data_IF_522807691016
#
_entry.id   IF_522807691016
#
_cell.length_a   1.000
_cell.length_b   1.000
_cell.length_c   1.000
_cell.angle_alpha   90.00
_cell.angle_beta   90.00
_cell.angle_gamma   90.00
#
_symmetry.space_group_name_H-M   'P 1'
#
loop_
_entity.id
_entity.type
_entity.pdbx_description
1 polymer ?
#
# COMPACT_ATOMS: atom_id res chain seq x y z
N UNK A 1 16.28 -5.17 0.60
CA UNK A 1 15.11 -5.25 -0.58
C UNK A 1 15.08 -7.15 -0.43
N UNK A 2 14.73 -7.30 0.85
CA UNK A 2 14.53 -8.90 0.62
C UNK A 2 13.06 -9.43 1.19
N UNK A 3 11.79 -8.89 0.61
CA UNK A 3 11.11 -9.42 0.87
C UNK A 3 10.63 -10.61 -0.17
N UNK A 4 9.60 -11.67 0.54
CA UNK A 4 9.47 -13.17 -0.53
C UNK A 4 8.98 -12.64 -1.93
N UNK A 5 8.81 -11.01 -2.69
CA UNK A 5 8.42 -11.59 -4.16
C UNK A 5 9.89 -10.47 -4.65
N UNK A 6 10.82 -10.98 -3.88
CA UNK A 6 12.49 -10.32 -4.59
C UNK A 6 12.44 -8.91 -4.95
N UNK A 7 13.04 -9.28 -6.14
CA UNK A 7 13.48 -7.88 -6.37
C UNK A 7 12.15 -6.85 -7.52
N UNK A 8 12.46 -5.50 -7.11
CA UNK A 8 11.43 -5.20 -7.85
C UNK A 8 12.05 -4.84 -8.95
N UNK A 9 10.48 -5.35 -9.84
CA UNK A 9 10.79 -5.10 -11.20
C UNK A 9 11.20 -3.62 -12.06
N UNK A 10 10.31 -2.27 -11.23
CA UNK A 10 10.47 -1.31 -11.47
C UNK A 10 10.85 -0.46 -10.37
N UNK A 11 12.03 0.80 -10.71
CA UNK A 11 11.68 1.41 -9.59
C UNK A 11 12.11 2.92 -10.22
N UNK A 12 10.73 3.84 -9.65
CA UNK A 12 10.26 5.26 -10.27
C UNK A 12 10.46 6.17 -9.23
N UNK A 13 11.21 7.61 -9.61
CA UNK A 13 11.35 8.05 -8.53
C UNK A 13 10.53 9.19 -8.63
N UNK A 14 10.12 9.22 -7.13
CA UNK A 14 8.69 10.19 -6.69
C UNK A 14 8.99 11.44 -6.43
N UNK A 15 10.06 11.99 -6.31
CA UNK A 15 10.71 12.99 -5.61
C UNK A 15 11.60 13.31 -4.44
N UNK A 16 11.74 14.07 -3.56
CA UNK A 16 13.00 14.64 -2.86
C UNK A 16 11.61 15.37 -1.87
N UNK A 17 12.52 14.67 -0.68
CA UNK A 17 11.61 14.97 1.02
C UNK A 17 12.73 15.67 1.45
N UNK A 18 12.47 17.20 2.73
CA UNK A 18 12.90 17.39 3.36
C UNK A 18 13.11 17.13 4.66
N UNK A 19 11.84 16.10 4.65
CA UNK A 19 11.74 14.88 6.06
C UNK A 19 12.88 14.80 6.71
N UNK A 20 12.82 14.70 8.13
CA UNK A 20 14.04 14.28 8.71
C UNK A 20 13.56 12.38 9.08
N UNK A 21 14.13 11.36 9.26
CA UNK A 21 14.25 10.31 9.78
C UNK A 21 13.45 9.91 10.92
N UNK A 22 13.50 10.97 11.80
CA UNK A 22 12.50 10.78 13.20
C UNK A 22 10.24 11.02 12.91
N UNK A 23 10.80 12.48 11.96
CA UNK A 23 9.49 12.75 11.39
C UNK A 23 9.04 11.92 11.01
N UNK A 24 9.48 11.02 9.85
CA UNK A 24 8.99 9.72 9.22
C UNK A 24 8.71 8.95 9.76
N UNK A 25 9.38 7.98 10.55
CA UNK A 25 9.35 7.35 11.85
C UNK A 25 7.93 7.77 12.98
N UNK A 26 7.91 8.82 12.94
CA UNK A 26 6.56 8.84 13.84
C UNK A 26 5.56 9.31 13.13
N UNK A 27 5.10 9.72 11.82
CA UNK A 27 3.90 9.33 10.86
C UNK A 27 3.78 7.91 10.05
N UNK A 28 4.87 7.15 10.53
CA UNK A 28 4.74 5.67 10.09
C UNK A 28 4.02 5.28 11.45
N UNK A 29 4.78 4.97 12.70
CA UNK A 29 3.79 4.82 14.02
C UNK A 29 2.94 5.42 13.83
N UNK A 30 2.46 6.58 13.88
CA UNK A 30 0.61 7.45 13.86
C UNK A 30 -0.25 6.55 13.23
N UNK A 31 0.37 6.24 11.17
CA UNK A 31 -0.24 5.49 10.60
C UNK A 31 -0.83 3.91 11.22
N UNK A 32 0.34 3.27 11.91
CA UNK A 32 0.41 1.98 11.97
C UNK A 32 -0.95 2.01 13.38
N UNK A 33 -0.84 2.91 13.71
CA UNK A 33 -1.74 3.05 15.27
C UNK A 33 -3.11 3.30 15.12
N UNK A 34 -3.25 3.98 13.54
CA UNK A 34 -4.68 4.22 13.19
C UNK A 34 -4.81 3.68 12.09
N UNK A 35 -4.79 4.28 10.88
CA UNK A 35 -5.52 3.97 9.76
C UNK A 35 -5.00 2.58 8.95
N UNK A 36 -4.00 2.23 9.09
CA UNK A 36 -2.70 1.03 8.68
C UNK A 36 -2.13 0.22 10.05
N UNK A 37 -3.36 -0.29 10.50
CA UNK A 37 -3.21 -1.41 11.39
C UNK A 37 -3.28 -2.68 10.37
N UNK A 38 -2.70 -3.43 11.23
CA UNK A 38 -2.91 -5.13 10.22
C UNK A 38 -4.37 -5.55 10.42
N UNK A 39 -4.80 -5.49 11.12
CA UNK A 39 -6.69 -5.89 10.75
C UNK A 39 -7.63 -4.84 10.42
N UNK A 40 -7.09 -3.43 9.58
CA UNK A 40 -7.32 -2.98 8.98
C UNK A 40 -7.29 -2.93 7.56
N UNK A 41 -6.37 -4.04 7.06
CA UNK A 41 -5.42 -4.55 5.96
C UNK A 41 -7.12 -4.71 4.93
N UNK A 42 -7.39 -4.50 3.36
CA UNK A 42 -8.20 -5.10 2.44
C UNK A 42 -8.00 -5.10 1.31
N UNK A 43 -7.89 -5.87 0.74
CA UNK A 43 -7.22 -6.23 -0.57
C UNK A 43 -7.45 -5.04 -1.55
N UNK A 44 -8.78 -4.60 -1.75
CA UNK A 44 -9.12 -3.49 -2.37
C UNK A 44 -9.30 -2.26 -2.09
N UNK A 45 -9.43 -1.90 -1.08
CA UNK A 45 -9.01 -0.82 0.18
C UNK A 45 -8.29 -0.78 1.33
N UNK A 46 -7.14 0.00 1.30
CA UNK A 46 -6.66 0.21 2.09
C UNK A 46 -5.57 -0.87 2.81
N UNK A 47 -4.86 -1.08 1.35
CA UNK A 47 -3.90 -1.89 0.80
C UNK A 47 -1.85 -1.06 0.68
N UNK A 48 -1.41 -1.89 0.39
CA UNK A 48 0.26 -1.68 0.29
C UNK A 48 -0.23 -0.22 -0.52
N UNK A 49 -0.69 0.07 -1.75
CA UNK A 49 -1.20 0.96 -3.04
C UNK A 49 -1.49 2.58 -2.25
N UNK A 50 -1.92 2.48 -0.56
CA UNK A 50 -3.24 3.26 -0.27
C UNK A 50 -2.10 3.37 0.80
N UNK A 51 -1.56 2.77 1.33
CA UNK A 51 -0.12 3.43 2.34
C UNK A 51 0.94 3.92 1.89
N UNK A 52 1.15 3.61 0.42
CA UNK A 52 2.06 4.21 -0.42
C UNK A 52 1.82 5.85 -0.53
N UNK A 53 0.62 5.75 -1.10
CA UNK A 53 0.40 7.21 -1.36
C UNK A 53 -0.01 8.39 0.06
N UNK A 54 -0.43 7.85 1.05
CA UNK A 54 -0.58 8.72 1.92
C UNK A 54 1.21 8.88 2.22
N UNK A 55 2.11 8.01 2.32
CA UNK A 55 3.17 8.20 2.63
C UNK A 55 3.86 9.44 1.81
N UNK A 56 3.67 9.16 0.82
CA UNK A 56 4.42 10.25 -0.81
C UNK A 56 3.86 11.86 -0.34
N UNK A 57 2.64 11.93 -0.41
CA UNK A 57 2.03 12.76 0.29
C UNK A 57 2.80 13.81 1.17
N UNK A 58 2.74 12.82 2.08
CA UNK A 58 3.37 13.57 3.40
C UNK A 58 5.23 13.75 3.35
N UNK A 59 5.57 12.52 2.21
CA UNK A 59 7.23 13.03 2.61
C UNK A 59 7.18 14.05 1.54
N UNK A 60 6.44 14.39 -0.37
CA UNK A 60 7.00 15.12 -1.30
C UNK A 60 5.99 15.78 -1.88
N UNK A 61 4.74 15.49 -1.41
CA UNK A 61 3.23 16.12 -2.12
C UNK A 61 3.54 15.22 -3.28
N UNK A 62 3.96 14.04 -3.52
CA UNK A 62 3.70 12.96 -4.53
C UNK A 62 2.53 12.38 -4.63
N UNK A 63 2.17 11.91 -5.83
CA UNK A 63 1.45 11.16 -6.44
C UNK A 63 1.60 9.78 -6.95
N UNK A 64 1.06 8.86 -6.77
CA UNK A 64 1.35 7.04 -7.47
C UNK A 64 1.12 7.81 -8.57
N UNK A 65 1.23 6.86 -9.38
CA UNK A 65 1.39 6.53 -11.08
C UNK A 65 -0.26 6.11 -11.42
N UNK A 66 -1.39 6.56 -12.22
CA UNK A 66 -2.08 6.13 -11.96
C UNK A 66 -2.63 4.69 -12.23
N UNK A 67 -1.70 4.02 -13.44
CA UNK A 67 -1.90 2.54 -13.82
C UNK A 67 -1.80 2.01 -12.52
N UNK A 68 -0.90 2.17 -11.44
CA UNK A 68 -0.95 1.20 -10.12
C UNK A 68 -1.83 1.54 -9.07
N UNK A 69 -2.62 3.12 -9.82
CA UNK A 69 -4.05 2.92 -9.13
C UNK A 69 -5.09 2.47 -8.93
N UNK A 70 -4.91 2.05 -10.45
CA UNK A 70 -6.44 1.30 -10.63
C UNK A 70 -6.68 -0.20 -10.99
N UNK A 71 -4.98 -0.77 -9.97
CA UNK A 71 -5.17 -1.63 -10.44
C UNK A 71 -6.44 -3.15 -9.34
N UNK A 72 -6.53 -2.47 -8.12
CA UNK A 72 -7.68 -3.51 -7.44
C UNK A 72 -8.91 -2.84 -7.81
N UNK A 73 -9.23 -1.68 -8.50
CA UNK A 73 -10.71 -1.36 -9.35
C UNK A 73 -10.87 -2.28 -10.48
N UNK A 74 -9.65 -2.32 -11.01
CA UNK A 74 -9.81 -3.45 -12.66
C UNK A 74 -10.20 -4.77 -11.83
N UNK A 75 -9.10 -5.18 -11.18
CA UNK A 75 -9.97 -6.42 -10.48
C UNK A 75 -11.59 -6.64 -9.97
N UNK A 76 -11.88 -5.49 -9.60
CA UNK A 76 -13.53 -5.74 -9.03
C UNK A 76 -13.95 -6.15 -9.77
N UNK A 77 -13.96 -5.10 -11.17
CA UNK A 77 -14.66 -4.92 -12.24
C UNK A 77 -15.11 -6.63 -12.98
N UNK A 78 -13.91 -7.25 -13.00
CA UNK A 78 -14.47 -8.97 -13.65
C UNK A 78 -15.48 -9.70 -12.62
N UNK A 79 -16.04 -10.34 -13.38
CA UNK A 79 -16.94 -11.37 -12.46
C UNK A 79 -16.03 -12.26 -11.59
N UNK A 80 -14.37 -12.71 -12.22
CA UNK A 80 -13.74 -13.27 -11.72
C UNK A 80 -13.75 -12.88 -10.06
N UNK A 81 -13.36 -11.00 -10.09
CA UNK A 81 -13.08 -10.66 -8.77
C UNK A 81 -13.89 -10.12 -7.98
N UNK A 82 -15.26 -10.36 -8.43
CA UNK A 82 -16.36 -10.43 -7.59
C UNK A 82 -16.77 -11.22 -6.53
N UNK A 83 -16.71 -12.22 -7.80
CA UNK A 83 -16.83 -13.79 -6.95
C UNK A 83 -15.47 -13.78 -5.68
N UNK A 84 -14.41 -13.49 -6.00
CA UNK A 84 -13.22 -13.99 -5.61
C UNK A 84 -13.25 -13.03 -3.99
N UNK A 85 -14.24 -11.63 -4.24
CA UNK A 85 -14.01 -10.89 -3.19
C UNK A 85 -13.88 -11.58 -1.51
N UNK A 86 -14.71 -12.31 -1.47
CA UNK A 86 -14.69 -13.04 -0.04
C UNK A 86 -13.41 -13.60 0.55
N UNK A 87 -12.78 -14.47 -0.33
CA UNK A 87 -11.46 -15.15 -0.02
C UNK A 87 -10.48 -14.10 0.23
N UNK A 88 -10.63 -13.12 -0.49
CA UNK A 88 -9.66 -11.93 -0.53
C UNK A 88 -9.61 -10.82 0.93
N UNK A 89 -10.84 -10.82 1.62
CA UNK A 89 -11.36 -10.69 2.54
C UNK A 89 -10.77 -11.38 4.06
N UNK A 90 -10.43 -12.58 3.65
CA UNK A 90 -9.70 -13.84 4.35
C UNK A 90 -7.99 -13.59 4.25
N UNK A 91 -7.17 -12.88 3.73
CA UNK A 91 -6.19 -12.60 3.30
C UNK A 91 -5.13 -11.83 3.66
N UNK A 92 -4.45 -12.13 4.60
CA UNK A 92 -3.74 -10.94 5.11
C UNK A 92 -2.64 -10.96 4.41
N UNK A 93 -1.85 -9.98 4.04
CA UNK A 93 -0.83 -9.62 3.37
C UNK A 93 0.39 -10.23 4.20
N UNK A 94 0.29 -10.36 5.24
CA UNK A 94 1.55 -11.04 5.98
C UNK A 94 0.93 -12.57 6.38
N UNK A 95 1.63 -13.44 5.74
CA UNK A 95 1.67 -15.20 6.38
C UNK A 95 2.68 -14.84 7.81
N UNK A 96 2.41 -14.70 8.93
CA UNK A 96 3.08 -15.36 10.01
C UNK A 96 4.13 -16.54 9.29
N UNK A 97 5.20 -15.94 10.35
CA UNK A 97 6.51 -17.76 9.83
C UNK A 97 6.31 -17.95 11.38
#
# INVERSE_FOLDING_TARGET
GNSFTGRPKKIEYMGQTSCSYDQLLNYVKTLSNNQFKASSYDVYTNNCIDFCKVLLTFLCNGVIPEYIQIAPRLGQRTAIGRFLKPLFASCSAVKRA
#
